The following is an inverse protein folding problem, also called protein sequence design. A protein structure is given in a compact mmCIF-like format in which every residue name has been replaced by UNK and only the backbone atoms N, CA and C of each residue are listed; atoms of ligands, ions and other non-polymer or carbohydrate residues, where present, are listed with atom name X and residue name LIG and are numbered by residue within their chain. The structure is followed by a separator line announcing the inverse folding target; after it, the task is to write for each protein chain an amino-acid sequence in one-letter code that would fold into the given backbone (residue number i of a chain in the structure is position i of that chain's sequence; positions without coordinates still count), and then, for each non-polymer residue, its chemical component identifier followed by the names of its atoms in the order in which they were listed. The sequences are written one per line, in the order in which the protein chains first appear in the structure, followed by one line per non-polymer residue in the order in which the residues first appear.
data_IF_339460207667
#
_entry.id   IF_339460207667
#
_cell.length_a   1.000
_cell.length_b   1.000
_cell.length_c   1.000
_cell.angle_alpha   90.00
_cell.angle_beta   90.00
_cell.angle_gamma   90.00
#
_symmetry.space_group_name_H-M   'P 1'
#
loop_
_entity.id
_entity.type
_entity.pdbx_description
1 polymer ?
#
# COMPACT_ATOMS: atom_id res chain seq x y z
N UNK A 1 6.51 6.69 -28.85
CA UNK A 1 6.71 7.70 -27.94
C UNK A 1 7.16 7.22 -26.42
N UNK A 2 8.73 7.97 -26.33
CA UNK A 2 9.77 7.64 -25.25
C UNK A 2 9.78 8.81 -24.21
N UNK A 3 8.77 8.25 -23.37
CA UNK A 3 8.67 9.18 -22.22
C UNK A 3 9.83 9.02 -21.25
N UNK A 4 10.17 10.02 -21.37
CA UNK A 4 12.18 10.24 -20.79
C UNK A 4 11.79 10.80 -19.24
N UNK A 5 11.41 10.27 -18.28
CA UNK A 5 11.36 10.57 -16.86
C UNK A 5 12.94 10.93 -16.44
N UNK A 6 13.18 12.12 -15.94
CA UNK A 6 13.99 12.51 -15.48
C UNK A 6 13.86 12.84 -13.97
N UNK A 7 14.52 11.88 -13.26
CA UNK A 7 14.24 11.82 -11.77
C UNK A 7 15.43 12.99 -11.64
N UNK A 8 15.40 13.89 -10.72
CA UNK A 8 16.12 14.60 -10.11
C UNK A 8 15.66 14.35 -8.58
N UNK A 9 16.60 13.78 -7.67
CA UNK A 9 16.32 13.33 -6.30
C UNK A 9 17.15 14.77 -5.28
N UNK A 10 16.38 15.59 -4.83
CA UNK A 10 16.65 16.30 -3.37
C UNK A 10 16.27 15.68 -2.35
N UNK A 11 17.16 16.05 -1.26
CA UNK A 11 16.89 14.96 0.04
C UNK A 11 15.98 15.90 0.86
N UNK A 12 15.08 16.76 0.48
CA UNK A 12 14.48 17.71 1.07
C UNK A 12 13.57 17.38 0.46
N UNK A 13 13.35 17.94 -0.57
CA UNK A 13 12.00 17.99 -1.55
C UNK A 13 12.20 17.03 -2.96
N UNK A 14 11.30 16.88 -2.91
CA UNK A 14 10.60 15.96 -4.22
C UNK A 14 9.97 17.21 -5.33
N UNK A 15 10.18 17.50 -6.99
CA UNK A 15 9.89 17.83 -7.68
C UNK A 15 9.75 17.34 -9.04
N UNK A 16 8.54 16.97 -8.99
CA UNK A 16 8.10 16.29 -10.12
C UNK A 16 7.24 16.56 -11.25
N UNK A 17 8.29 16.76 -12.24
CA UNK A 17 7.52 17.36 -13.93
C UNK A 17 7.36 16.40 -14.83
N UNK A 18 6.33 16.74 -14.67
CA UNK A 18 5.75 15.72 -16.02
C UNK A 18 5.30 16.98 -17.29
N UNK A 19 6.27 16.06 -18.42
CA UNK A 19 6.45 17.36 -19.73
C UNK A 19 6.04 16.31 -20.56
N UNK A 20 5.23 17.25 -21.73
CA UNK A 20 4.39 16.40 -22.66
C UNK A 20 5.26 17.11 -23.95
N UNK A 21 6.28 16.62 -24.74
CA UNK A 21 6.64 16.95 -26.13
C UNK A 21 7.71 18.32 -25.89
N UNK A 22 8.46 17.89 -24.43
CA UNK A 22 9.79 18.88 -24.14
C UNK A 22 8.78 19.89 -23.52
N UNK A 23 7.65 20.43 -23.19
CA UNK A 23 6.67 21.15 -22.86
C UNK A 23 6.47 20.69 -21.11
N UNK A 24 6.46 21.72 -20.26
CA UNK A 24 6.23 21.57 -18.47
C UNK A 24 4.91 21.80 -18.71
N UNK A 25 3.88 20.15 -18.53
CA UNK A 25 2.31 20.31 -18.21
C UNK A 25 2.14 20.38 -17.11
N UNK A 26 2.80 19.72 -16.38
CA UNK A 26 2.54 19.63 -14.73
C UNK A 26 4.05 19.64 -13.91
N UNK A 27 4.09 20.52 -12.60
CA UNK A 27 4.86 20.52 -11.77
C UNK A 27 4.25 20.15 -10.53
N UNK A 28 4.59 18.76 -9.52
CA UNK A 28 4.21 18.86 -8.38
C UNK A 28 5.63 18.87 -7.77
N UNK A 29 5.30 19.85 -6.64
CA UNK A 29 6.56 20.05 -5.25
C UNK A 29 5.96 19.01 -3.90
N UNK A 30 6.29 18.12 -3.41
CA UNK A 30 6.48 17.47 -2.47
C UNK A 30 7.50 17.44 -1.28
N UNK A 31 6.79 18.30 -0.07
CA UNK A 31 7.98 18.21 0.83
C UNK A 31 7.78 17.05 1.28
N UNK A 32 9.13 16.73 1.74
CA UNK A 32 9.28 15.58 1.97
C UNK A 32 9.42 15.60 4.14
N UNK A 33 7.93 15.82 4.13
CA UNK A 33 7.42 15.57 5.50
C UNK A 33 8.31 14.80 6.00
N UNK A 34 9.42 14.40 7.23
CA UNK A 34 9.87 13.36 8.19
C UNK A 34 8.62 12.76 8.94
N UNK A 35 7.60 12.51 8.61
CA UNK A 35 6.30 11.65 8.98
C UNK A 35 5.68 11.05 8.67
N UNK A 36 5.02 9.80 9.38
CA UNK A 36 4.76 8.93 8.70
C UNK A 36 3.18 8.89 8.13
N UNK A 37 3.16 9.67 7.53
CA UNK A 37 2.15 10.09 6.55
C UNK A 37 0.60 8.85 6.23
N UNK A 38 -0.60 9.33 6.04
CA UNK A 38 -1.46 8.09 5.86
C UNK A 38 -1.32 8.55 4.25
N UNK A 39 -1.04 7.03 4.10
CA UNK A 39 -0.88 6.62 2.38
C UNK A 39 0.30 5.86 2.03
N UNK A 40 1.19 6.29 3.11
CA UNK A 40 2.54 5.34 3.23
C UNK A 40 2.60 4.32 2.97
N UNK A 41 4.06 3.49 2.34
CA UNK A 41 3.79 2.38 2.20
C UNK A 41 4.92 1.68 3.06
N UNK A 42 5.00 0.52 3.90
CA UNK A 42 6.40 0.57 4.47
C UNK A 42 6.27 -1.36 4.25
N UNK A 43 7.85 -1.68 4.44
CA UNK A 43 7.84 -3.17 4.67
C UNK A 43 8.24 -3.14 6.27
N UNK A 44 7.04 -3.13 7.24
CA UNK A 44 7.31 -3.86 8.48
C UNK A 44 7.73 -5.26 8.89
N UNK A 45 8.35 -4.64 10.72
CA UNK A 45 8.45 -6.26 11.01
C UNK A 45 7.49 -6.57 12.19
N UNK A 46 7.09 -7.68 12.05
CA UNK A 46 5.42 -8.16 13.12
C UNK A 46 6.75 -7.97 14.54
N UNK A 47 6.77 -7.24 15.82
CA UNK A 47 6.90 -7.29 17.07
C UNK A 47 6.20 -8.32 17.90
N UNK A 48 4.63 -7.93 18.19
CA UNK A 48 3.77 -8.56 19.02
C UNK A 48 2.76 -9.13 18.38
N UNK A 49 2.14 -10.32 18.72
CA UNK A 49 0.69 -10.72 18.29
C UNK A 49 0.08 -10.55 19.39
N UNK A 50 -1.40 -9.92 19.30
CA UNK A 50 -2.58 -9.70 20.38
C UNK A 50 -3.65 -10.36 20.73
N UNK A 51 -3.93 -12.08 20.56
CA UNK A 51 -5.19 -12.28 20.31
C UNK A 51 -6.10 -12.22 20.89
N UNK A 52 -6.04 -11.58 22.33
CA UNK A 52 -7.44 -10.90 23.00
C UNK A 52 -7.60 -9.69 22.05
N UNK A 53 -7.00 -9.15 20.91
CA UNK A 53 -7.56 -7.66 20.22
C UNK A 53 -7.66 -8.51 19.44
N UNK A 54 -7.36 -9.56 18.43
CA UNK A 54 -6.86 -10.18 17.02
C UNK A 54 -6.04 -8.91 16.68
N UNK A 55 -5.11 -8.59 16.90
CA UNK A 55 -4.20 -7.42 16.68
C UNK A 55 -2.87 -7.63 16.65
N UNK A 56 -1.74 -6.83 16.07
CA UNK A 56 -0.38 -6.94 16.11
C UNK A 56 0.28 -5.62 15.83
N UNK A 57 0.69 -5.97 17.02
CA UNK A 57 2.05 -4.74 16.90
C UNK A 57 3.68 -4.89 15.85
N UNK A 58 3.16 -3.63 15.01
CA UNK A 58 4.28 -3.71 13.77
C UNK A 58 5.27 -2.52 14.09
N UNK A 59 6.92 -2.80 13.83
CA UNK A 59 7.75 -1.79 13.53
C UNK A 59 8.09 -1.64 12.27
N UNK A 60 7.63 -0.12 11.69
CA UNK A 60 7.88 0.67 10.57
C UNK A 60 8.95 1.69 10.91
N UNK A 61 9.77 1.74 11.85
CA UNK A 61 10.69 2.65 11.80
C UNK A 61 10.17 3.58 12.65
N UNK A 62 9.14 4.06 12.86
CA UNK A 62 8.25 4.79 13.94
C UNK A 62 9.20 4.69 15.30
N UNK A 63 9.04 6.23 15.98
CA UNK A 63 9.54 5.85 17.64
C UNK A 63 8.67 4.63 18.32
N UNK A 64 7.04 4.48 18.21
CA UNK A 64 6.10 3.51 18.76
C UNK A 64 5.73 2.53 17.48
N UNK A 65 5.62 1.36 18.24
CA UNK A 65 4.84 0.37 17.53
C UNK A 65 3.77 0.80 16.82
N UNK A 66 3.46 0.55 15.16
CA UNK A 66 2.02 0.76 14.55
C UNK A 66 1.29 -0.52 15.11
N UNK A 67 0.25 -0.07 14.75
CA UNK A 67 -1.25 -1.38 15.17
C UNK A 67 -1.86 -1.66 14.13
N UNK A 68 -1.77 -2.67 13.69
CA UNK A 68 -2.76 -2.87 12.71
C UNK A 68 -3.73 -4.82 13.18
N UNK A 69 -5.49 -4.55 13.10
CA UNK A 69 -6.01 -5.25 12.94
C UNK A 69 -6.82 -6.56 12.25
N UNK A 70 -7.08 -7.45 12.91
CA UNK A 70 -7.41 -8.49 11.62
C UNK A 70 -8.02 -8.11 10.65
N UNK A 71 -9.03 -7.06 10.83
CA UNK A 71 -9.82 -6.74 9.57
C UNK A 71 -9.25 -6.04 8.67
N UNK A 72 -8.30 -5.33 9.29
CA UNK A 72 -6.85 -4.83 8.31
C UNK A 72 -6.03 -5.01 7.61
N UNK A 73 -6.35 -6.60 7.87
CA UNK A 73 -5.49 -7.35 6.75
C UNK A 73 -5.68 -7.50 5.57
N UNK A 74 -6.96 -7.07 5.08
CA UNK A 74 -7.62 -7.00 3.72
C UNK A 74 -7.58 -8.39 3.01
N UNK A 75 -8.27 -8.48 1.93
CA UNK A 75 -8.89 -9.78 1.42
C UNK A 75 -7.56 -10.43 0.34
N UNK A 76 -6.82 -9.46 0.21
CA UNK A 76 -5.37 -9.90 -0.47
C UNK A 76 -4.21 -10.49 -0.05
N UNK A 77 -3.97 -10.01 1.38
CA UNK A 77 -2.77 -10.45 2.62
C UNK A 77 -1.60 -11.67 1.98
N UNK A 78 -2.71 -12.57 2.21
CA UNK A 78 -2.06 -13.99 1.20
C UNK A 78 -1.30 -13.75 0.13
N UNK A 79 -1.82 -13.04 -0.69
CA UNK A 79 -0.94 -12.87 -2.24
C UNK A 79 0.04 -11.37 -2.35
N UNK A 80 -0.11 -10.87 -1.29
CA UNK A 80 1.10 -9.79 -0.58
C UNK A 80 1.87 -10.45 -0.34
N UNK A 81 1.75 -11.10 0.64
CA UNK A 81 3.06 -11.64 1.14
C UNK A 81 3.56 -12.52 0.79
N UNK A 82 3.06 -13.31 -0.16
CA UNK A 82 3.73 -13.73 -1.33
C UNK A 82 4.92 -13.61 -2.43
N UNK A 83 4.23 -11.39 -2.54
CA UNK A 83 4.67 -10.94 -3.26
C UNK A 83 6.01 -10.30 -2.55
N UNK A 84 5.87 -9.81 -0.92
CA UNK A 84 6.96 -9.85 -0.57
C UNK A 84 8.25 -11.19 0.15
N UNK A 85 7.65 -12.13 -0.16
CA UNK A 85 8.54 -13.64 -0.06
C UNK A 85 9.39 -13.65 -1.29
N UNK A 86 8.61 -12.99 -2.20
CA UNK A 86 9.14 -13.96 -3.96
C UNK A 86 10.26 -12.73 -3.99
N UNK A 87 10.61 -11.10 -3.59
CA UNK A 87 11.57 -9.97 -3.37
C UNK A 87 13.17 -10.63 -2.86
N UNK A 88 12.98 -11.41 -1.69
CA UNK A 88 13.71 -11.43 -0.90
C UNK A 88 14.95 -11.32 -1.29
N UNK A 89 16.59 -11.28 -1.63
CA UNK A 89 17.79 -11.18 -1.96
C UNK A 89 17.89 -12.58 -2.13
N UNK A 90 18.66 -12.82 -3.36
CA UNK A 90 18.81 -14.50 -4.28
C UNK A 90 17.66 -15.08 -4.87
N UNK A 91 16.29 -14.30 -4.97
CA UNK A 91 15.44 -14.99 -5.33
C UNK A 91 15.21 -14.05 -7.31
N UNK A 92 15.83 -14.72 -7.92
CA UNK A 92 15.89 -14.02 -9.88
C UNK A 92 14.24 -14.68 -10.00
N UNK A 93 13.45 -13.51 -10.83
CA UNK A 93 12.66 -13.81 -12.13
C UNK A 93 11.27 -13.45 -11.45
N UNK A 94 11.24 -12.92 -10.68
CA UNK A 94 9.48 -13.10 -10.31
C UNK A 94 8.86 -12.01 -10.90
N UNK A 95 8.27 -12.45 -11.87
CA UNK A 95 6.69 -11.70 -12.94
C UNK A 95 5.74 -11.81 -11.77
N UNK A 96 4.94 -10.48 -11.56
CA UNK A 96 3.93 -10.01 -10.89
C UNK A 96 2.73 -10.74 -12.18
N UNK A 97 2.80 -10.58 -13.11
CA UNK A 97 1.69 -10.60 -14.05
C UNK A 97 1.72 -12.88 -14.20
N UNK A 98 2.66 -13.00 -13.65
CA UNK A 98 2.63 -14.51 -13.56
C UNK A 98 2.11 -15.23 -12.17
N UNK A 99 2.06 -13.98 -11.63
CA UNK A 99 1.97 -14.55 -10.12
C UNK A 99 -0.05 -15.49 -9.71
N UNK A 100 -0.08 -16.88 -8.93
CA UNK A 100 -1.20 -16.93 -8.74
C UNK A 100 -1.62 -16.76 -7.73
N UNK A 101 -3.12 -15.98 -7.80
CA UNK A 101 -3.55 -15.36 -5.97
C UNK A 101 -3.48 -16.56 -5.64
N UNK A 102 -3.55 -15.89 -4.34
CA UNK A 102 -3.78 -16.88 -2.97
C UNK A 102 -5.02 -16.66 -2.74
N UNK A 103 -6.18 -17.69 -1.84
CA UNK A 103 -7.19 -17.47 -1.37
C UNK A 103 -7.27 -16.46 -0.39
N UNK A 104 -8.40 -15.67 -0.80
CA UNK A 104 -8.94 -14.37 0.19
C UNK A 104 -9.03 -14.24 1.81
N UNK A 105 -8.38 -13.83 2.39
CA UNK A 105 -8.92 -13.84 3.63
C UNK A 105 -9.80 -13.56 4.71
N UNK A 106 -10.49 -14.85 4.70
CA UNK A 106 -11.83 -14.66 5.45
C UNK A 106 -12.49 -13.25 6.22
N UNK A 107 -13.85 -12.74 6.44
CA UNK A 107 -14.20 -11.76 7.42
C UNK A 107 -13.58 -12.25 8.58
N UNK A 108 -13.95 -14.04 9.53
CA UNK A 108 -14.00 -14.33 10.60
C UNK A 108 -12.64 -15.09 10.74
N UNK A 109 -11.62 -14.39 11.67
CA UNK A 109 -10.53 -15.87 11.42
C UNK A 109 -9.70 -14.81 12.79
N UNK A 110 -8.67 -15.49 13.03
CA UNK A 110 -7.54 -14.66 13.90
C UNK A 110 -6.31 -14.13 13.22
N UNK A 111 -5.95 -13.36 13.77
CA UNK A 111 -4.60 -12.50 13.32
C UNK A 111 -3.18 -13.80 13.26
N UNK A 112 -3.31 -14.47 14.34
CA UNK A 112 -2.22 -15.35 14.67
C UNK A 112 -1.95 -16.58 13.24
N UNK A 113 -3.20 -17.00 12.36
CA UNK A 113 -3.17 -17.51 11.38
C UNK A 113 -2.49 -17.17 10.12
N UNK A 114 -2.09 -15.78 10.44
CA UNK A 114 -2.04 -15.34 8.88
C UNK A 114 -0.22 -14.24 9.40
N UNK A 115 -0.16 -14.15 10.22
CA UNK A 115 1.49 -13.26 11.43
C UNK A 115 1.94 -14.29 12.40
N UNK A 116 2.74 -14.14 12.09
CA UNK A 116 4.10 -14.40 12.64
C UNK A 116 4.96 -13.57 13.22
N UNK A 117 5.44 -13.63 14.87
CA UNK A 117 6.04 -12.44 15.28
C UNK A 117 7.77 -12.48 14.65
N UNK A 118 8.34 -11.51 14.15
CA UNK A 118 9.69 -11.59 13.10
C UNK A 118 9.61 -11.17 11.80
N UNK A 119 7.92 -11.90 11.24
CA UNK A 119 7.60 -12.00 9.87
C UNK A 119 7.66 -10.19 9.18
N UNK A 120 7.99 -10.11 8.17
CA UNK A 120 8.16 -8.74 7.45
C UNK A 120 6.67 -8.90 6.35
N UNK A 121 5.99 -7.86 6.47
CA UNK A 121 4.98 -7.12 5.37
C UNK A 121 4.66 -6.05 5.34
N UNK A 122 4.06 -5.93 3.98
CA UNK A 122 4.14 -4.81 3.57
C UNK A 122 2.73 -4.16 4.02
N UNK A 123 2.73 -3.08 4.31
CA UNK A 123 1.89 -2.44 5.30
C UNK A 123 1.64 -0.98 4.74
N UNK A 124 -0.10 -0.58 5.13
CA UNK A 124 -0.12 1.07 4.71
C UNK A 124 -0.31 1.74 5.95
N UNK A 125 0.13 2.96 6.07
CA UNK A 125 -0.45 3.83 7.16
C UNK A 125 -1.70 4.18 6.52
N UNK A 126 -3.33 4.30 7.39
CA UNK A 126 -4.22 4.14 7.60
C UNK A 126 -4.46 5.31 8.27
N UNK A 127 -4.16 5.30 9.46
CA UNK A 127 -4.15 6.62 10.36
C UNK A 127 -2.89 6.81 10.96
N UNK A 128 -2.51 8.45 11.03
CA UNK A 128 -1.32 8.81 11.72
C UNK A 128 -1.37 8.45 13.60
N UNK A 129 -0.22 8.58 14.00
CA UNK A 129 -0.05 8.41 14.95
C UNK A 129 -0.82 9.84 15.87
N UNK A 130 -1.33 9.14 17.15
CA UNK A 130 -2.34 10.49 17.98
C UNK A 130 -1.43 10.54 19.10
N UNK A 131 -0.60 11.05 19.77
CA UNK A 131 -0.42 11.50 21.48
C UNK A 131 0.50 10.22 21.52
N UNK A 132 -0.06 9.43 22.25
CA UNK A 132 0.78 8.23 22.90
C UNK A 132 0.58 6.75 22.21
N UNK A 133 -0.13 7.04 20.92
CA UNK A 133 -0.64 5.68 20.24
C UNK A 133 0.16 5.86 19.25
N UNK A 134 0.84 4.67 18.86
CA UNK A 134 1.59 4.74 17.66
C UNK A 134 0.75 4.43 16.25
N UNK A 135 1.00 4.67 14.95
CA UNK A 135 0.01 4.92 13.69
C UNK A 135 -1.12 3.69 13.37
N UNK A 136 -2.10 3.23 12.57
CA UNK A 136 -2.49 2.42 12.43
C UNK A 136 -2.44 1.97 11.38
N UNK A 137 -2.18 0.98 10.78
CA UNK A 137 -1.80 0.10 9.58
C UNK A 137 -3.20 -0.68 9.06
N UNK A 138 -3.23 -0.74 8.12
CA UNK A 138 -3.48 -1.93 6.88
C UNK A 138 -2.59 -2.82 5.96
N UNK A 139 -3.08 -3.62 5.65
CA UNK A 139 -2.24 -4.44 4.54
C UNK A 139 -2.94 -4.22 2.84
N UNK A 140 -4.31 -4.01 3.05
CA UNK A 140 -5.63 -3.25 1.77
C UNK A 140 -4.71 -2.42 1.09
N UNK A 141 -3.68 -2.40 0.68
CA UNK A 141 -2.99 -1.68 -0.30
C UNK A 141 -3.40 -0.92 -1.26
N UNK A 142 -3.64 0.79 -1.33
CA UNK A 142 -4.19 1.57 -1.97
C UNK A 142 -3.59 1.96 -2.59
N UNK A 143 -3.17 2.46 -4.32
CA UNK A 143 -2.19 3.33 -4.50
C UNK A 143 -3.53 4.48 -5.18
N UNK A 144 -3.69 5.36 -4.21
CA UNK A 144 -4.18 7.34 -5.23
C UNK A 144 -3.48 7.87 -5.99
N UNK A 145 -3.99 8.01 -7.36
CA UNK A 145 -3.90 8.70 -8.05
C UNK A 145 -4.99 9.79 -8.62
N UNK A 146 -4.87 10.63 -8.94
CA UNK A 146 -5.78 12.16 -9.42
C UNK A 146 -6.99 11.38 -9.60
N UNK A 147 -6.81 10.46 -10.76
CA UNK A 147 -8.30 10.29 -11.45
C UNK A 147 -8.86 8.92 -10.95
N UNK A 148 -8.10 8.05 -10.54
CA UNK A 148 -7.98 6.67 -10.29
C UNK A 148 -7.49 5.93 -8.91
N UNK A 149 -7.95 4.87 -8.59
CA UNK A 149 -7.04 4.14 -7.50
C UNK A 149 -6.92 3.24 -7.73
N UNK A 150 -5.94 2.26 -7.52
CA UNK A 150 -5.51 0.99 -7.73
C UNK A 150 -5.23 0.04 -6.90
N UNK A 151 -6.03 -0.48 -6.48
CA UNK A 151 -6.13 -1.80 -5.57
C UNK A 151 -5.49 -2.80 -6.40
N UNK A 152 -4.43 -3.38 -5.56
CA UNK A 152 -3.44 -4.52 -6.29
C UNK A 152 -4.15 -5.78 -5.93
N UNK A 153 -3.87 -6.90 -7.10
CA UNK A 153 -4.63 -7.76 -6.48
C UNK A 153 -6.00 -8.39 -6.79
N UNK A 154 -6.90 -6.80 -7.56
CA UNK A 154 -8.48 -7.09 -7.67
C UNK A 154 -8.42 -6.96 -9.37
N UNK A 155 -9.22 -7.53 -10.06
CA UNK A 155 -9.88 -7.68 -10.74
C UNK A 155 -10.87 -6.47 -11.47
N UNK A 156 -11.67 -6.18 -9.85
CA UNK A 156 -13.30 -5.42 -9.95
C UNK A 156 -12.75 -3.81 -10.02
N UNK A 157 -13.48 -3.66 -11.45
CA UNK A 157 -13.49 -2.48 -11.93
C UNK A 157 -14.72 -1.59 -10.54
N UNK A 158 -14.45 -0.39 -9.92
CA UNK A 158 -14.87 -0.01 -9.21
C UNK A 158 -14.93 1.88 -9.72
N UNK A 159 -16.62 2.40 -9.71
CA UNK A 159 -16.50 3.44 -10.71
C UNK A 159 -17.40 4.43 -9.81
N UNK A 160 -16.93 5.78 -9.79
CA UNK A 160 -17.19 7.24 -8.70
C UNK A 160 -18.89 7.40 -9.02
N UNK A 161 -19.96 7.08 -8.00
CA UNK A 161 -21.05 7.23 -7.56
C UNK A 161 -21.38 8.84 -8.69
N UNK A 162 -20.36 9.54 -8.49
CA UNK A 162 -20.74 11.03 -8.74
C UNK A 162 -21.06 11.03 -10.30
N UNK A 163 -20.45 9.68 -11.60
CA UNK A 163 -20.53 9.72 -12.53
C UNK A 163 -21.84 9.09 -12.85
N UNK A 164 -22.88 10.14 -13.15
CA UNK A 164 -24.61 9.69 -13.31
C UNK A 164 -24.78 9.27 -14.46
N UNK A 165 -23.82 9.27 -15.65
CA UNK A 165 -24.47 8.45 -17.04
C UNK A 165 -24.06 7.35 -17.15
N UNK A 166 -25.20 6.61 -17.42
CA UNK A 166 -25.21 5.35 -18.17
C UNK A 166 -23.94 4.50 -19.12
N UNK A 167 -23.73 5.73 -20.25
CA UNK A 167 -23.31 5.58 -21.31
C UNK A 167 -21.64 5.49 -21.05
N UNK A 168 -21.18 6.69 -19.88
CA UNK A 168 -20.03 6.95 -19.46
C UNK A 168 -19.55 5.81 -18.38
N UNK A 169 -20.47 5.31 -17.91
CA UNK A 169 -20.14 3.89 -16.57
C UNK A 169 -20.15 2.93 -17.41
N UNK A 170 -20.51 2.23 -18.91
CA UNK A 170 -20.36 1.45 -19.35
C UNK A 170 -18.99 1.42 -20.81
N UNK A 171 -18.27 2.71 -20.96
CA UNK A 171 -17.24 3.09 -21.57
C UNK A 171 -16.19 3.15 -20.23
N UNK A 172 -16.21 3.35 -19.32
CA UNK A 172 -15.15 3.29 -18.30
C UNK A 172 -15.15 1.64 -17.50
N UNK A 173 -16.30 0.72 -18.03
CA UNK A 173 -15.88 -0.44 -17.70
C UNK A 173 -15.27 -1.63 -18.57
#
# INVERSE_FOLDING_TARGET
LSLRRQRQMCIRDRSIAMCEDKVLVELNKEQCQTGFAVGDIYLGKVRKIMPGLNAAFVNIGHEKDAFIHYLDLGPQFPSLQKLVASQQPGKRGFRVESMKLEPPVEKTGKIGEYLQVGQQIMVQVAKEAISTKGPRLTADISLAGRNVVLVPFTSKVFLSQKIRSADEKKRLK
#
